data_IF_962548858655
#
_entry.id   IF_962548858655
#
_cell.length_a   1.000
_cell.length_b   1.000
_cell.length_c   1.000
_cell.angle_alpha   90.00
_cell.angle_beta   90.00
_cell.angle_gamma   90.00
#
_symmetry.space_group_name_H-M   'P 1'
#
loop_
_entity.id
_entity.type
_entity.pdbx_description
1 polymer ?
#
# COMPACT_ATOMS: atom_id res chain seq x y z
N UNK A 1 18.72 2.08 7.32
CA UNK A 1 17.57 1.74 6.83
C UNK A 1 17.13 2.60 5.33
N UNK A 2 16.38 2.40 4.78
CA UNK A 2 16.14 2.74 3.72
C UNK A 2 14.18 2.94 3.92
N UNK A 3 13.72 4.07 3.86
CA UNK A 3 11.97 4.32 3.64
C UNK A 3 12.13 5.20 2.79
N UNK A 4 10.88 4.64 1.42
CA UNK A 4 10.24 5.25 0.41
C UNK A 4 9.33 5.62 0.63
N UNK A 5 8.71 7.06 0.54
CA UNK A 5 7.34 7.28 0.01
C UNK A 5 6.88 7.12 -1.39
N UNK A 6 5.66 6.85 -1.85
CA UNK A 6 4.89 7.22 -3.21
C UNK A 6 3.64 7.89 -3.03
N UNK A 7 2.99 8.00 -4.29
CA UNK A 7 1.46 8.84 -4.16
C UNK A 7 1.31 8.86 -5.31
N UNK A 8 0.16 8.88 -5.43
CA UNK A 8 -1.19 8.33 -6.33
C UNK A 8 -1.20 6.80 -6.97
N UNK A 9 -0.29 6.22 -7.37
CA UNK A 9 0.14 4.72 -8.10
C UNK A 9 0.73 4.39 -7.52
N UNK A 10 0.52 2.94 -7.06
CA UNK A 10 1.88 2.12 -6.73
C UNK A 10 3.07 2.13 -7.30
N UNK A 11 3.13 2.43 -8.46
CA UNK A 11 4.22 2.86 -9.34
C UNK A 11 4.72 4.52 -9.62
N UNK A 12 4.07 5.16 -8.25
CA UNK A 12 3.87 6.73 -9.02
C UNK A 12 5.31 7.24 -8.61
N UNK A 13 4.82 8.63 -8.28
CA UNK A 13 6.04 9.41 -8.41
C UNK A 13 6.69 9.73 -6.96
N UNK A 14 7.74 9.53 -6.65
CA UNK A 14 8.61 9.35 -5.57
C UNK A 14 8.54 10.79 -5.15
N UNK A 15 8.09 10.56 -3.52
CA UNK A 15 7.45 11.90 -2.84
C UNK A 15 8.78 11.92 -1.51
N UNK A 16 9.16 11.27 -1.27
CA UNK A 16 10.39 11.27 -0.35
C UNK A 16 11.31 9.84 -0.49
N UNK A 17 12.33 10.25 0.17
CA UNK A 17 13.57 9.52 -0.09
C UNK A 17 14.56 9.76 1.12
N UNK A 18 14.39 8.73 2.46
CA UNK A 18 15.71 8.99 3.94
C UNK A 18 16.83 8.83 3.18
N UNK A 19 17.16 7.74 1.90
CA UNK A 19 18.42 7.75 2.23
C UNK A 19 18.94 8.93 1.89
N UNK A 20 18.29 9.88 0.51
CA UNK A 20 19.22 10.70 -0.28
C UNK A 20 18.54 12.47 0.89
N UNK A 21 17.64 12.46 1.38
CA UNK A 21 16.88 13.35 2.22
C UNK A 21 15.74 14.15 0.99
N UNK A 22 15.76 13.22 -0.03
CA UNK A 22 15.11 13.88 -1.12
C UNK A 22 13.29 14.39 -0.92
N UNK A 23 12.82 15.48 -0.93
CA UNK A 23 11.56 15.86 -0.50
C UNK A 23 11.14 16.60 -2.07
N UNK A 24 9.90 15.61 -2.57
CA UNK A 24 9.13 16.16 -4.12
C UNK A 24 8.91 17.56 -3.66
N UNK A 25 8.88 18.41 -4.67
CA UNK A 25 8.53 19.77 -4.15
C UNK A 25 7.46 20.29 -3.77
N UNK A 26 6.28 19.44 -4.21
CA UNK A 26 5.18 19.91 -3.96
C UNK A 26 5.02 19.67 -2.41
N UNK A 27 5.67 18.95 -1.71
CA UNK A 27 5.59 18.72 -0.40
C UNK A 27 6.43 19.00 0.33
N UNK A 28 7.37 20.25 -0.44
CA UNK A 28 8.27 20.66 0.52
C UNK A 28 8.14 21.26 1.32
N UNK A 29 8.67 21.80 2.90
CA UNK A 29 8.36 22.24 4.35
C UNK A 29 7.15 22.03 4.67
N UNK A 30 6.56 20.58 3.77
CA UNK A 30 5.10 20.10 4.68
C UNK A 30 5.16 18.82 4.94
N UNK A 31 6.11 18.12 4.48
CA UNK A 31 6.40 16.59 4.95
C UNK A 31 7.71 16.28 5.64
N UNK A 32 7.36 15.70 6.57
CA UNK A 32 8.18 15.39 7.89
C UNK A 32 8.11 13.59 8.32
N UNK A 33 9.25 13.26 8.27
CA UNK A 33 9.64 11.51 8.82
C UNK A 33 10.00 11.77 10.08
N UNK A 34 9.08 10.80 10.71
CA UNK A 34 9.42 11.37 12.16
C UNK A 34 9.59 9.52 11.98
N UNK A 35 10.78 8.90 12.41
CA UNK A 35 11.68 8.62 12.43
C UNK A 35 13.39 8.14 12.40
N UNK A 36 13.64 7.56 13.66
CA UNK A 36 15.48 7.03 13.69
C UNK A 36 15.79 6.19 14.38
N UNK A 37 16.81 5.65 14.26
CA UNK A 37 17.32 4.20 14.68
C UNK A 37 17.82 4.59 16.44
N UNK A 38 16.78 3.34 17.16
CA UNK A 38 16.73 1.85 16.76
C UNK A 38 15.12 2.00 16.65
N UNK A 39 14.34 2.27 16.52
CA UNK A 39 12.44 2.59 16.27
C UNK A 39 12.15 1.52 14.91
N UNK A 40 11.55 0.81 15.35
CA UNK A 40 10.83 -0.47 14.31
C UNK A 40 9.40 0.45 13.53
N UNK A 41 9.22 1.50 14.20
CA UNK A 41 8.41 2.17 13.91
C UNK A 41 8.19 3.35 13.30
N UNK A 42 7.61 4.09 12.12
CA UNK A 42 8.40 5.57 12.11
C UNK A 42 6.71 6.02 11.63
N UNK A 43 6.64 7.29 11.28
CA UNK A 43 5.63 8.37 11.35
C UNK A 43 5.93 9.25 9.93
N UNK A 44 4.53 9.22 8.91
CA UNK A 44 5.26 10.26 7.71
C UNK A 44 4.24 11.05 8.53
N UNK A 45 4.61 12.55 8.23
CA UNK A 45 3.45 13.40 8.57
C UNK A 45 3.69 14.13 7.32
N UNK A 46 2.24 14.58 6.90
CA UNK A 46 2.14 16.09 6.23
C UNK A 46 0.75 16.76 6.44
N UNK A 47 1.76 18.13 6.58
CA UNK A 47 1.40 19.33 7.09
C UNK A 47 0.35 20.24 5.81
N UNK A 48 -0.45 20.76 6.30
CA UNK A 48 -1.58 21.89 5.55
C UNK A 48 -1.95 21.10 4.56
N UNK A 49 -3.16 20.12 4.49
CA UNK A 49 -3.26 19.28 3.00
C UNK A 49 -3.90 20.17 2.11
N UNK A 50 -3.43 19.64 0.93
CA UNK A 50 -4.10 20.72 -0.23
C UNK A 50 -5.09 19.52 -0.85
N UNK A 51 -5.94 20.24 -1.59
CA UNK A 51 -6.83 19.04 -2.44
C UNK A 51 -6.37 18.26 -3.27
N UNK A 52 -4.73 18.84 -3.93
CA UNK A 52 -4.51 17.45 -4.74
C UNK A 52 -3.71 16.22 -4.31
N UNK A 53 -3.81 17.02 -2.52
CA UNK A 53 -3.00 15.34 -1.69
C UNK A 53 -4.17 14.40 -1.50
N UNK A 54 -4.95 14.69 -1.77
CA UNK A 54 -6.29 13.61 -1.52
C UNK A 54 -5.72 12.36 -2.64
N UNK A 55 -4.93 11.25 -2.16
CA UNK A 55 -4.78 10.32 -3.74
C UNK A 55 -4.27 9.01 -2.41
N UNK A 56 -3.97 7.98 -2.90
CA UNK A 56 -3.16 6.84 -2.39
C UNK A 56 -1.84 6.75 -2.26
N UNK A 57 -1.35 7.00 -0.91
CA UNK A 57 -0.03 6.79 -0.60
C UNK A 57 0.91 5.12 -0.36
N UNK A 58 1.84 5.33 -0.59
CA UNK A 58 2.56 3.65 -0.49
C UNK A 58 4.03 3.90 -0.26
N UNK A 59 4.02 3.08 1.41
CA UNK A 59 5.52 3.35 1.52
C UNK A 59 6.25 1.96 1.14
N UNK A 60 7.40 2.21 1.18
CA UNK A 60 8.29 1.42 0.87
C UNK A 60 9.80 1.40 2.25
N UNK A 61 9.93 0.35 2.63
CA UNK A 61 10.85 -0.22 3.81
C UNK A 61 12.34 -1.15 3.36
N UNK A 62 13.73 -0.29 3.07
CA UNK A 62 14.71 -2.00 2.59
C UNK A 62 15.51 -1.53 3.68
N UNK A 63 15.51 -3.16 4.49
CA UNK A 63 16.65 -3.03 5.25
C UNK A 63 18.10 -4.17 4.62
N UNK A 64 19.25 -3.40 5.06
CA UNK A 64 20.45 -4.28 5.16
C UNK A 64 20.83 -5.38 6.07
N UNK A 65 20.47 -6.20 5.96
CA UNK A 65 20.43 -7.26 7.43
C UNK A 65 22.22 -7.84 6.78
N UNK A 66 23.08 -9.25 7.42
CA UNK A 66 24.08 -9.24 7.81
C UNK A 66 24.13 -10.25 5.97
N UNK A 67 22.90 -11.06 5.66
CA UNK A 67 22.63 -11.78 4.67
C UNK A 67 21.88 -11.67 3.33
N UNK A 68 21.50 -10.44 3.44
CA UNK A 68 20.38 -9.93 2.07
C UNK A 68 20.10 -8.54 2.49
N UNK A 69 19.58 -7.75 1.61
CA UNK A 69 18.50 -6.59 1.49
C UNK A 69 16.94 -7.36 1.62
N UNK A 70 16.55 -6.76 2.49
CA UNK A 70 14.83 -6.92 2.88
C UNK A 70 14.43 -6.02 2.63
N UNK A 71 13.06 -6.39 1.67
CA UNK A 71 12.06 -5.31 1.49
C UNK A 71 10.72 -5.13 1.48
N UNK A 72 9.97 -4.35 1.96
CA UNK A 72 8.82 -4.43 2.28
C UNK A 72 7.74 -3.57 1.86
N UNK A 73 6.92 -3.51 1.14
CA UNK A 73 5.91 -2.59 0.36
C UNK A 73 4.73 -2.74 0.62
N UNK A 74 4.22 -1.54 0.93
CA UNK A 74 2.71 -1.60 1.17
C UNK A 74 2.12 -1.61 -0.35
N UNK A 75 1.61 -2.57 -0.45
CA UNK A 75 0.61 -2.53 -1.51
C UNK A 75 -0.62 -2.47 -2.25
N UNK A 76 -1.19 -2.43 -0.99
CA UNK A 76 -2.88 -1.28 -1.46
C UNK A 76 -2.54 0.13 -1.37
N UNK A 77 -1.40 0.52 -0.31
CA UNK A 77 -1.20 1.61 -0.15
C UNK A 77 -2.44 2.23 1.17
N UNK A 78 -2.44 3.11 1.11
CA UNK A 78 -3.30 4.66 2.45
C UNK A 78 -3.71 5.45 1.10
N UNK A 79 -5.24 5.19 1.42
CA UNK A 79 -6.06 6.10 0.50
C UNK A 79 -6.40 7.24 1.78
N UNK A 80 -5.90 8.67 1.43
CA UNK A 80 -5.81 10.14 2.33
C UNK A 80 -7.38 10.46 1.66
N UNK A 81 -8.24 11.26 2.11
CA UNK A 81 -9.47 11.74 2.23
C UNK A 81 -9.71 12.90 3.01
N UNK A 82 -10.20 14.05 2.16
CA UNK A 82 -9.73 15.14 2.70
C UNK A 82 -11.47 15.75 2.52
N UNK A 83 -11.89 15.89 3.58
CA UNK A 83 -13.19 16.16 3.99
C UNK A 83 -12.99 17.70 4.38
N UNK A 84 -14.07 18.40 3.35
CA UNK A 84 -13.52 20.13 3.83
C UNK A 84 -14.76 20.13 5.02
N UNK A 85 -14.03 20.99 6.45
CA UNK A 85 -14.73 21.11 7.38
C UNK A 85 -15.94 22.35 7.13
N UNK A 86 -17.01 22.08 7.24
CA UNK A 86 -17.35 23.36 6.91
C UNK A 86 -17.83 23.55 8.36
N UNK A 87 -17.46 24.41 9.15
CA UNK A 87 -17.59 25.34 9.83
C UNK A 87 -17.83 24.20 11.67
N UNK A 88 -17.83 23.20 11.64
CA UNK A 88 -17.17 22.29 12.93
C UNK A 88 -16.57 22.67 13.61
N UNK A 89 -16.58 22.78 15.10
CA UNK A 89 -15.75 23.54 15.85
C UNK A 89 -14.48 22.68 15.75
N UNK A 90 -13.31 22.95 15.07
CA UNK A 90 -11.91 22.22 15.50
C UNK A 90 -12.64 20.62 15.96
N UNK A 91 -12.95 19.74 15.93
CA UNK A 91 -12.50 18.53 16.43
C UNK A 91 -11.42 18.17 16.38
N UNK A 92 -10.23 18.34 17.70
CA UNK A 92 -8.98 17.90 17.37
C UNK A 92 -8.99 16.36 17.16
N UNK A 93 -8.81 16.11 16.18
CA UNK A 93 -8.70 14.41 16.56
C UNK A 93 -7.80 14.36 16.43
N UNK A 94 -7.20 14.25 18.17
CA UNK A 94 -5.97 13.63 18.84
C UNK A 94 -5.68 12.29 18.14
N UNK A 95 -4.95 12.45 17.00
CA UNK A 95 -4.61 11.33 16.21
C UNK A 95 -3.05 10.40 17.61
N UNK A 96 -4.10 9.45 18.72
CA UNK A 96 -3.36 8.76 19.02
C UNK A 96 -2.78 7.90 18.68
N UNK A 97 -0.96 8.17 19.15
CA UNK A 97 0.12 7.23 18.75
C UNK A 97 -0.37 6.02 18.44
N UNK A 98 -0.13 5.14 17.17
CA UNK A 98 -0.72 3.72 17.14
C UNK A 98 -0.41 3.11 18.13
N UNK A 99 -0.52 2.52 18.90
CA UNK A 99 -0.61 1.54 19.79
C UNK A 99 0.29 0.21 18.90
N UNK A 100 1.31 0.00 19.54
CA UNK A 100 1.91 -0.90 18.48
C UNK A 100 1.17 -2.68 19.71
N UNK A 101 0.34 -2.99 18.70
CA UNK A 101 -0.31 -3.92 19.20
C UNK A 101 0.68 -5.38 18.73
N UNK A 102 1.17 -5.93 19.80
CA UNK A 102 2.63 -6.83 19.82
C UNK A 102 1.70 -8.09 19.74
N UNK A 103 1.58 -8.87 18.55
CA UNK A 103 1.39 -9.92 18.74
C UNK A 103 1.71 -11.29 19.45
N UNK A 104 1.23 -11.25 20.76
CA UNK A 104 2.05 -13.21 20.83
C UNK A 104 1.05 -13.95 20.73
N UNK A 105 1.85 -14.61 19.85
CA UNK A 105 1.18 -16.24 19.64
C UNK A 105 0.82 -16.56 20.85
N UNK A 106 -0.64 -16.90 21.59
CA UNK A 106 -0.67 -17.89 22.15
C UNK A 106 -2.12 -19.02 21.48
N UNK A 107 -1.39 -20.44 21.08
CA UNK A 107 -2.39 -21.78 20.95
C UNK A 107 -2.71 -21.92 21.94
N UNK A 108 -4.38 -22.01 22.33
CA UNK A 108 -5.38 -23.28 22.64
C UNK A 108 -6.51 -22.75 22.98
N UNK A 109 -7.71 -23.61 22.30
CA UNK A 109 -8.83 -23.74 23.10
C UNK A 109 -9.96 -22.96 22.42
N UNK A 110 -10.47 -23.34 21.33
CA UNK A 110 -11.58 -23.89 21.21
C UNK A 110 -13.29 -23.50 22.49
N UNK A 111 -14.06 -22.40 21.52
CA UNK A 111 -15.32 -23.10 21.73
C UNK A 111 -16.22 -22.09 21.09
N UNK A 112 -17.30 -22.60 21.05
CA UNK A 112 -18.02 -21.59 19.56
C UNK A 112 -19.36 -21.63 20.15
N UNK A 113 -20.43 -20.34 19.95
CA UNK A 113 -21.80 -20.23 20.42
C UNK A 113 -22.28 -19.05 19.88
N UNK A 114 -22.87 -19.69 18.31
CA UNK A 114 -24.06 -18.93 18.49
C UNK A 114 -25.03 -17.34 18.45
N UNK A 115 -25.27 -16.69 17.54
CA UNK A 115 -26.32 -17.04 16.87
C UNK A 115 -26.73 -15.64 15.80
N UNK A 116 -26.76 -16.11 14.22
CA UNK A 116 -27.94 -15.71 13.44
C UNK A 116 -28.54 -13.88 13.18
N UNK A 117 -27.69 -13.91 12.06
CA UNK A 117 -28.63 -13.88 10.90
C UNK A 117 -28.04 -13.23 9.50
N UNK A 118 -28.30 -14.03 8.36
CA UNK A 118 -28.30 -13.99 6.93
C UNK A 118 -29.73 -13.42 6.91
N UNK A 119 -29.18 -12.58 6.12
CA UNK A 119 -29.96 -12.58 4.29
C UNK A 119 -28.74 -12.67 3.02
N UNK A 120 -29.35 -12.94 2.21
CA UNK A 120 -28.64 -12.82 0.93
C UNK A 120 -27.71 -13.36 -0.45
N UNK A 121 -27.42 -14.80 -0.35
CA UNK A 121 -28.08 -15.61 -1.04
C UNK A 121 -28.52 -14.90 -2.60
N UNK A 122 -27.31 -14.24 -3.13
CA UNK A 122 -27.67 -13.07 -4.56
C UNK A 122 -26.32 -13.40 -5.19
N UNK A 123 -25.24 -13.92 -5.04
CA UNK A 123 -23.82 -13.79 -5.56
C UNK A 123 -22.84 -15.53 -6.16
N UNK A 124 -23.72 -16.78 -6.03
CA UNK A 124 -23.38 -17.57 -6.72
C UNK A 124 -23.39 -17.54 -8.31
N UNK A 125 -24.14 -16.79 -8.92
CA UNK A 125 -24.55 -16.87 -10.37
C UNK A 125 -23.17 -16.23 -10.79
N UNK A 126 -22.75 -15.41 -9.87
CA UNK A 126 -21.74 -13.93 -10.64
C UNK A 126 -20.24 -15.11 -10.80
N UNK A 127 -19.59 -15.39 -9.83
CA UNK A 127 -18.17 -16.08 -10.21
C UNK A 127 -18.28 -17.06 -11.31
N UNK A 128 -19.09 -17.75 -11.47
CA UNK A 128 -18.61 -18.55 -12.53
C UNK A 128 -18.18 -18.25 -13.70
N UNK A 129 -19.25 -17.20 -14.42
CA UNK A 129 -18.84 -16.12 -15.02
C UNK A 129 -17.02 -15.99 -15.65
N UNK A 130 -17.07 -15.29 -14.72
CA UNK A 130 -15.47 -14.68 -14.22
C UNK A 130 -13.85 -16.09 -14.51
N UNK A 131 -14.44 -17.24 -14.33
CA UNK A 131 -12.82 -18.01 -14.33
C UNK A 131 -13.21 -18.36 -15.38
N UNK A 132 -14.07 -18.73 -16.70
CA UNK A 132 -13.98 -18.80 -17.94
C UNK A 132 -13.59 -17.49 -18.98
N UNK A 133 -13.79 -16.47 -18.63
CA UNK A 133 -13.07 -15.09 -19.24
C UNK A 133 -12.16 -14.75 -19.05
N UNK A 134 -11.00 -15.39 -17.91
CA UNK A 134 -9.91 -15.16 -17.81
C UNK A 134 -8.84 -15.73 -18.60
N UNK A 135 -9.01 -17.03 -19.13
CA UNK A 135 -8.29 -17.71 -19.44
C UNK A 135 -8.11 -17.53 -20.78
N UNK A 136 -8.92 -16.89 -21.80
CA UNK A 136 -9.05 -16.62 -23.19
C UNK A 136 -8.29 -15.50 -23.07
N UNK A 137 -7.87 -14.28 -22.56
CA UNK A 137 -6.87 -13.40 -22.94
C UNK A 137 -5.49 -13.16 -22.54
N UNK A 138 -5.19 -14.74 -21.21
CA UNK A 138 -3.52 -14.40 -20.97
C UNK A 138 -2.74 -15.45 -22.21
N UNK A 139 -3.65 -16.20 -22.20
CA UNK A 139 -2.86 -17.03 -23.80
C UNK A 139 -2.49 -16.16 -24.55
N UNK A 140 -3.10 -15.66 -25.72
CA UNK A 140 -2.49 -15.10 -26.79
C UNK A 140 -1.67 -13.98 -26.68
N UNK A 141 -1.52 -13.22 -25.52
CA UNK A 141 -0.25 -12.26 -24.97
C UNK A 141 0.73 -13.20 -24.71
N UNK A 142 0.96 -14.37 -24.11
CA UNK A 142 1.72 -15.43 -24.01
C UNK A 142 2.62 -15.33 -24.93
N UNK A 143 1.87 -15.75 -25.80
CA UNK A 143 1.99 -16.98 -27.43
C UNK A 143 2.89 -15.40 -27.90
N UNK A 144 2.04 -14.28 -28.10
CA UNK A 144 2.74 -13.40 -28.68
C UNK A 144 4.22 -12.60 -28.23
N UNK A 145 4.29 -12.72 -26.64
CA UNK A 145 5.32 -11.87 -26.38
C UNK A 145 6.64 -13.81 -26.61
N UNK A 146 6.34 -14.29 -26.75
CA UNK A 146 7.63 -15.36 -26.87
C UNK A 146 7.60 -15.37 -28.58
N UNK A 147 6.83 -15.13 -29.31
CA UNK A 147 6.65 -15.15 -30.75
C UNK A 147 7.70 -13.86 -31.36
N UNK A 148 7.42 -12.51 -30.41
CA UNK A 148 8.28 -11.55 -30.62
C UNK A 148 9.91 -11.63 -30.21
N UNK A 149 9.76 -12.47 -29.19
CA UNK A 149 11.67 -13.04 -28.37
C UNK A 149 11.96 -13.42 -29.92
N UNK A 150 11.33 -14.92 -30.41
CA UNK A 150 11.96 -15.73 -31.20
C UNK A 150 12.59 -14.80 -32.70
N UNK A 151 11.07 -13.81 -33.07
CA UNK A 151 11.71 -12.88 -34.26
C UNK A 151 12.74 -12.14 -33.48
N UNK A 152 13.26 -11.45 -32.53
CA UNK A 152 14.65 -10.67 -32.36
C UNK A 152 16.16 -11.24 -31.98
N UNK A 153 15.73 -13.21 -32.08
CA UNK A 153 16.98 -13.44 -32.33
C UNK A 153 17.69 -13.56 -33.99
N UNK A 154 18.64 -12.83 -34.09
CA UNK A 154 19.17 -12.69 -35.37
C UNK A 154 19.72 -14.44 -35.57
N UNK A 155 19.72 -14.86 -36.81
CA UNK A 155 19.80 -15.75 -37.79
C UNK A 155 21.93 -15.90 -37.56
N UNK A 156 22.13 -16.65 -36.61
CA UNK A 156 23.37 -17.43 -36.71
C UNK A 156 23.79 -18.55 -37.54
#
# INVERSE_FOLDING_TARGET
>A
MMILWRWKNFFGELIYNSSSGFIHEHFKDRLVLNWTQPQTSGVLKILDFKEKDQTVYFCRVSLKTTKRREVFQSIEGTQLTISQGEHIPAVSTTMQSPSIITSAVTTAGLENTESKRNPSLVNLGAIIGVVVATAVLITPVYVMLIFLWWKKRPAD
#
